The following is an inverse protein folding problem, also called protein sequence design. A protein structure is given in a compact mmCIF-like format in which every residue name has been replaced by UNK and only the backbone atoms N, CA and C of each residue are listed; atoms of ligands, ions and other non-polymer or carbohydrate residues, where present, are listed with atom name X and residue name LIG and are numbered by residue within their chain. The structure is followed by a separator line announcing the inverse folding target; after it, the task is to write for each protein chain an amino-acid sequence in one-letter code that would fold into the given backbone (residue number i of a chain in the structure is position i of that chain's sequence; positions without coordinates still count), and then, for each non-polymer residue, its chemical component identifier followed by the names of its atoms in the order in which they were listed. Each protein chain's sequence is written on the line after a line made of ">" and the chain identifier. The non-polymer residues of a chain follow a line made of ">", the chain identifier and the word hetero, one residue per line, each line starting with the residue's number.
data_IF_555548290594
#
_entry.id   IF_555548290594
#
_cell.length_a   1.000
_cell.length_b   1.000
_cell.length_c   1.000
_cell.angle_alpha   90.00
_cell.angle_beta   90.00
_cell.angle_gamma   90.00
#
_symmetry.space_group_name_H-M   'P 1'
#
loop_
_entity.id
_entity.type
_entity.pdbx_description
1 polymer ?
#
# COMPACT_ATOMS: atom_id res chain seq x y z
N UNK A 1 26.28 3.70 12.82
CA UNK A 1 24.65 4.61 12.22
C UNK A 1 24.08 4.91 13.80
N UNK A 2 24.04 6.10 13.95
CA UNK A 2 23.23 6.72 15.02
C UNK A 2 21.54 6.67 14.64
N UNK A 3 21.07 5.83 15.26
CA UNK A 3 19.56 5.47 14.86
C UNK A 3 18.63 7.10 15.38
N UNK A 4 18.95 7.71 16.49
CA UNK A 4 18.59 8.56 16.80
C UNK A 4 17.87 8.29 17.78
N UNK A 5 16.75 9.73 19.02
CA UNK A 5 15.88 8.90 19.59
C UNK A 5 14.60 8.33 19.21
N UNK A 6 13.64 7.29 19.47
CA UNK A 6 12.20 6.81 18.97
C UNK A 6 11.36 7.21 20.32
N UNK A 7 11.30 8.42 20.03
CA UNK A 7 10.07 9.05 21.32
C UNK A 7 8.77 8.70 21.00
N UNK A 8 7.50 8.57 21.59
CA UNK A 8 6.74 8.96 21.62
C UNK A 8 6.14 9.96 22.09
N UNK A 9 5.03 11.04 21.44
CA UNK A 9 4.35 11.69 22.01
C UNK A 9 3.29 11.58 22.89
N UNK A 10 3.13 11.35 24.41
CA UNK A 10 2.22 11.00 24.78
C UNK A 10 1.14 12.11 25.10
N UNK A 11 -0.26 11.68 24.67
CA UNK A 11 -1.18 12.34 24.68
C UNK A 11 -1.42 12.68 23.29
N UNK A 12 -0.89 12.52 22.08
CA UNK A 12 -0.78 12.85 20.98
C UNK A 12 -2.28 11.97 20.29
N UNK A 13 -2.88 12.58 19.29
CA UNK A 13 -4.28 11.34 18.40
C UNK A 13 -3.00 10.38 17.50
N UNK A 14 -3.08 9.01 17.56
CA UNK A 14 -2.58 7.75 17.28
C UNK A 14 -4.33 7.43 16.45
N UNK A 15 -4.46 7.63 15.45
CA UNK A 15 -5.53 6.53 14.88
C UNK A 15 -4.67 5.46 14.22
N UNK A 16 -5.84 4.46 14.84
CA UNK A 16 -5.24 2.84 14.23
C UNK A 16 -6.45 2.78 13.51
N UNK A 17 -5.98 1.57 12.34
CA UNK A 17 -6.37 1.64 11.11
C UNK A 17 -6.08 2.14 9.91
N UNK A 18 -6.70 1.27 8.65
CA UNK A 18 -6.46 2.09 7.14
C UNK A 18 -7.83 3.08 7.08
N UNK A 19 -7.33 3.40 5.89
CA UNK A 19 -8.35 4.21 4.72
C UNK A 19 -9.17 3.31 4.37
N UNK A 20 -10.50 4.37 3.76
CA UNK A 20 -11.50 3.18 3.08
C UNK A 20 -11.25 3.91 1.58
N UNK A 21 -10.26 4.42 0.90
CA UNK A 21 -9.65 4.66 0.21
C UNK A 21 -8.28 4.39 -0.02
N UNK A 22 -7.97 2.79 -1.04
CA UNK A 22 -6.97 2.66 -1.44
C UNK A 22 -6.65 2.78 -2.76
N UNK A 23 -5.22 2.65 -3.24
CA UNK A 23 -5.04 3.22 -4.70
C UNK A 23 -3.89 2.06 -4.97
N UNK A 24 -4.59 1.53 -6.27
CA UNK A 24 -3.81 0.74 -6.89
C UNK A 24 -3.40 0.97 -8.18
N UNK A 25 -2.00 0.12 -8.76
CA UNK A 25 -1.94 0.38 -10.16
C UNK A 25 -1.46 -1.10 -10.50
N UNK A 26 -1.07 -1.77 -11.67
CA UNK A 26 -0.48 -3.01 -11.91
C UNK A 26 0.96 -2.37 -12.48
N UNK A 27 1.61 -3.45 -11.94
CA UNK A 27 2.89 -3.42 -11.64
C UNK A 27 3.61 -2.70 -13.09
N UNK A 28 3.19 -3.52 -14.12
CA UNK A 28 3.94 -3.44 -15.73
C UNK A 28 3.25 -1.34 -15.89
N UNK A 29 2.66 -0.88 -15.45
CA UNK A 29 2.33 0.72 -15.78
C UNK A 29 3.23 1.36 -14.53
N UNK A 30 4.07 1.27 -14.27
CA UNK A 30 5.30 1.50 -13.08
C UNK A 30 6.26 1.63 -14.88
N UNK A 31 6.94 2.92 -14.89
CA UNK A 31 8.26 2.82 -15.70
C UNK A 31 9.43 3.01 -14.78
N UNK A 32 9.39 3.44 -13.71
CA UNK A 32 10.28 4.02 -12.62
C UNK A 32 9.93 4.48 -11.36
N UNK A 33 10.42 3.39 -10.48
CA UNK A 33 10.40 3.64 -9.16
C UNK A 33 10.69 4.68 -8.47
N UNK A 34 10.37 5.59 -7.38
CA UNK A 34 11.11 6.73 -6.63
C UNK A 34 12.14 6.03 -5.75
N UNK A 35 13.29 6.63 -5.15
CA UNK A 35 14.19 6.15 -4.80
C UNK A 35 14.12 6.08 -3.15
N UNK A 36 14.53 4.61 -2.29
CA UNK A 36 14.64 4.54 -1.12
C UNK A 36 16.19 4.12 -0.68
N UNK A 37 16.37 4.73 0.58
CA UNK A 37 17.83 4.55 0.96
C UNK A 37 17.95 2.99 2.18
N UNK A 38 18.13 1.94 1.43
CA UNK A 38 18.27 0.86 1.91
C UNK A 38 19.89 1.10 3.32
N UNK A 39 20.90 1.87 2.56
CA UNK A 39 22.14 1.50 3.14
C UNK A 39 22.15 2.11 4.60
N UNK A 40 22.62 1.12 5.72
CA UNK A 40 22.35 1.78 6.99
C UNK A 40 23.77 2.06 7.06
N UNK A 41 24.63 2.54 6.49
CA UNK A 41 25.96 3.48 6.43
C UNK A 41 25.59 4.58 6.27
N UNK A 42 24.72 4.72 5.07
CA UNK A 42 24.12 6.57 4.95
C UNK A 42 23.85 7.01 5.94
N UNK A 43 24.64 8.51 5.25
CA UNK A 43 24.64 9.81 6.58
C UNK A 43 23.03 10.62 6.36
N UNK A 44 22.56 10.85 7.36
CA UNK A 44 21.02 11.44 7.26
C UNK A 44 19.60 10.96 8.23
N UNK A 45 18.70 11.40 7.72
CA UNK A 45 17.44 11.21 8.81
C UNK A 45 17.31 9.52 8.69
N UNK A 46 17.01 8.54 10.21
CA UNK A 46 16.80 7.64 10.15
C UNK A 46 15.30 7.21 9.34
N UNK A 47 14.60 8.31 9.32
CA UNK A 47 13.19 8.07 8.72
C UNK A 47 13.52 8.05 6.80
N UNK A 48 14.49 7.86 6.32
CA UNK A 48 14.92 7.81 4.99
C UNK A 48 14.87 6.43 4.33
N UNK A 49 15.22 5.23 5.23
CA UNK A 49 15.43 3.84 5.44
C UNK A 49 13.97 3.49 4.91
N UNK A 50 13.18 4.44 5.18
CA UNK A 50 11.91 3.45 5.19
C UNK A 50 10.52 4.48 4.66
N UNK A 51 11.29 5.16 3.79
CA UNK A 51 10.50 6.27 3.04
C UNK A 51 11.31 6.37 1.74
N UNK A 52 10.38 6.44 0.51
CA UNK A 52 10.30 7.08 -0.49
C UNK A 52 10.64 8.44 -0.96
N UNK A 53 11.76 8.30 -1.98
CA UNK A 53 12.01 9.88 -2.31
C UNK A 53 11.75 10.13 -4.06
N UNK A 54 11.07 11.08 -4.09
CA UNK A 54 10.18 11.29 -5.62
C UNK A 54 9.27 10.38 -5.83
N UNK A 55 8.96 10.70 -7.21
CA UNK A 55 7.71 9.97 -7.14
C UNK A 55 7.97 8.86 -8.24
N UNK A 56 6.18 8.41 -8.65
CA UNK A 56 6.15 7.04 -9.29
C UNK A 56 6.17 7.46 -10.58
N UNK A 57 7.05 7.35 -12.15
CA UNK A 57 7.12 7.96 -13.38
C UNK A 57 5.76 6.38 -13.78
N UNK A 58 4.63 6.92 -14.70
CA UNK A 58 3.79 6.07 -15.23
C UNK A 58 3.98 6.07 -16.53
N UNK A 59 3.51 5.03 -16.95
CA UNK A 59 3.40 4.82 -18.71
C UNK A 59 2.28 5.31 -19.06
N UNK A 60 2.26 6.14 -20.32
CA UNK A 60 1.87 7.06 -21.43
C UNK A 60 0.44 6.77 -20.55
N UNK A 61 -0.32 7.60 -20.21
CA UNK A 61 -2.34 7.75 -20.28
C UNK A 61 -2.42 6.30 -18.99
N UNK A 62 -1.23 6.12 -18.16
CA UNK A 62 -1.63 5.71 -16.93
C UNK A 62 -1.66 6.05 -15.45
N UNK A 63 -3.12 5.44 -14.85
CA UNK A 63 -3.33 6.33 -13.75
C UNK A 63 -3.27 5.41 -12.47
N UNK A 64 -3.74 5.96 -11.23
CA UNK A 64 -3.45 5.32 -10.20
C UNK A 64 -5.16 4.78 -9.96
N UNK A 65 -5.49 3.38 -9.80
CA UNK A 65 -7.15 3.56 -9.43
C UNK A 65 -7.27 3.16 -8.11
N UNK A 66 -8.97 4.10 -7.82
CA UNK A 66 -9.05 3.60 -6.24
C UNK A 66 -9.91 2.10 -6.40
N UNK A 67 -9.77 1.51 -5.02
CA UNK A 67 -10.75 0.64 -4.74
C UNK A 67 -11.01 0.91 -3.20
N UNK A 68 -12.36 0.74 -3.08
CA UNK A 68 -13.04 0.90 -1.93
C UNK A 68 -12.35 -0.22 -0.96
N UNK A 69 -11.70 0.22 0.59
CA UNK A 69 -11.88 -1.01 1.84
C UNK A 69 -13.39 -0.18 2.42
N UNK A 70 -13.66 -1.60 3.25
CA UNK A 70 -14.52 -1.05 4.24
C UNK A 70 -13.65 -0.73 5.48
N UNK A 71 -14.50 0.23 5.65
CA UNK A 71 -13.85 0.97 7.46
C UNK A 71 -13.98 0.06 8.60
N UNK A 72 -12.25 0.30 9.16
CA UNK A 72 -12.75 -1.09 10.25
C UNK A 72 -12.17 -2.64 9.90
N UNK A 73 -12.75 -2.78 8.65
CA UNK A 73 -12.06 -4.17 8.55
C UNK A 73 -10.74 -4.28 7.64
N UNK A 74 -10.05 -3.40 7.40
CA UNK A 74 -8.73 -3.70 6.94
C UNK A 74 -7.83 -3.05 7.40
N UNK A 75 -6.03 -4.09 6.95
CA UNK A 75 -5.04 -3.53 8.05
C UNK A 75 -4.00 -3.57 6.91
N UNK A 76 -3.34 -3.27 7.66
CA UNK A 76 -1.82 -3.17 7.04
C UNK A 76 -0.82 -3.84 7.89
N UNK A 77 0.16 -4.56 7.63
CA UNK A 77 1.06 -5.50 8.81
C UNK A 77 2.59 -6.24 8.11
N UNK A 78 3.36 -6.41 8.80
CA UNK A 78 4.75 -6.69 7.88
C UNK A 78 5.59 -7.62 9.06
N UNK A 79 6.21 -8.86 8.74
CA UNK A 79 6.76 -9.73 9.37
C UNK A 79 8.51 -9.72 8.92
N UNK A 80 9.24 -10.20 9.45
CA UNK A 80 10.40 -10.45 9.42
C UNK A 80 10.52 -11.97 8.57
N UNK A 81 11.06 -12.14 7.66
CA UNK A 81 11.26 -13.42 6.78
C UNK A 81 13.12 -13.65 6.67
N UNK A 82 13.11 -14.91 6.72
CA UNK A 82 14.86 -15.40 6.21
C UNK A 82 15.49 -15.85 7.26
N UNK A 83 16.30 -16.34 6.96
CA UNK A 83 17.80 -16.76 7.68
C UNK A 83 18.67 -15.83 7.55
N UNK A 84 19.63 -16.36 9.19
CA UNK A 84 20.46 -15.34 9.62
C UNK A 84 21.26 -14.40 8.34
N UNK A 85 21.49 -13.38 8.18
CA UNK A 85 22.46 -12.74 7.34
C UNK A 85 21.56 -12.34 6.32
N UNK A 86 20.42 -13.17 5.80
CA UNK A 86 19.49 -12.84 4.96
C UNK A 86 17.82 -12.57 5.26
N UNK A 87 17.89 -11.57 6.31
CA UNK A 87 16.56 -11.26 6.48
C UNK A 87 16.01 -9.87 5.83
N UNK A 88 14.72 -10.72 5.29
CA UNK A 88 13.64 -9.74 4.67
C UNK A 88 12.91 -8.97 5.10
N UNK A 89 11.41 -8.52 4.79
CA UNK A 89 10.07 -7.97 5.56
C UNK A 89 9.23 -8.42 4.38
N UNK A 90 8.03 -9.38 4.98
CA UNK A 90 6.90 -9.48 4.21
C UNK A 90 6.11 -8.63 4.67
N UNK A 91 5.73 -7.84 3.60
CA UNK A 91 4.61 -6.44 3.57
C UNK A 91 2.99 -7.11 3.49
N UNK A 92 2.42 -7.11 4.23
CA UNK A 92 0.95 -7.66 4.03
C UNK A 92 -0.09 -6.58 4.08
N UNK A 93 -0.81 -6.47 3.26
CA UNK A 93 -2.46 -5.96 3.65
C UNK A 93 -3.42 -6.53 3.43
N UNK A 94 -4.40 -6.24 4.58
CA UNK A 94 -5.90 -7.09 4.23
C UNK A 94 -6.99 -6.20 3.86
N UNK A 95 -7.53 -6.09 2.81
CA UNK A 95 -8.48 -4.99 2.22
C UNK A 95 -9.98 -5.78 1.87
N UNK A 96 -10.66 -5.22 2.54
CA UNK A 96 -12.03 -5.68 2.47
C UNK A 96 -13.18 -4.37 1.67
N UNK A 97 -13.50 -5.68 0.31
CA UNK A 97 -14.80 -5.07 0.23
C UNK A 97 -16.24 -5.20 -0.29
N UNK A 98 -16.83 -4.52 0.23
CA UNK A 98 -18.22 -5.09 0.72
C UNK A 98 -19.27 -5.70 -0.18
N UNK A 99 -19.25 -6.11 -1.24
CA UNK A 99 -19.73 -6.49 -2.11
C UNK A 99 -19.30 -7.43 -2.93
N UNK A 100 -20.28 -8.47 -3.70
CA UNK A 100 -20.03 -9.28 -5.17
C UNK A 100 -20.23 -8.96 -6.67
N UNK A 101 -19.89 -7.44 -6.55
CA UNK A 101 -20.30 -6.48 -8.18
C UNK A 101 -19.42 -7.48 -9.41
N UNK A 102 -19.83 -7.17 -10.49
CA UNK A 102 -19.02 -7.96 -11.57
C UNK A 102 -17.52 -7.52 -11.33
N UNK A 103 -17.40 -5.96 -11.18
CA UNK A 103 -16.18 -5.74 -11.01
C UNK A 103 -15.02 -5.98 -10.08
N UNK A 104 -15.74 -6.21 -8.97
CA UNK A 104 -15.10 -7.42 -7.76
C UNK A 104 -14.76 -8.26 -8.24
N UNK A 105 -15.13 -9.54 -8.85
CA UNK A 105 -15.35 -10.47 -9.45
C UNK A 105 -14.33 -10.58 -10.33
N UNK A 106 -14.14 -9.34 -11.39
CA UNK A 106 -13.41 -9.24 -12.32
C UNK A 106 -12.22 -8.56 -12.27
N UNK A 107 -11.79 -8.22 -11.00
CA UNK A 107 -10.55 -7.72 -9.83
C UNK A 107 -9.80 -9.17 -9.15
N UNK A 108 -10.90 -9.82 -8.88
CA UNK A 108 -10.57 -11.04 -8.33
C UNK A 108 -9.34 -11.84 -9.41
N UNK A 109 -10.16 -11.79 -10.10
CA UNK A 109 -9.95 -12.60 -11.68
C UNK A 109 -8.48 -12.15 -12.40
N UNK A 110 -8.35 -10.87 -12.20
CA UNK A 110 -7.53 -10.24 -12.62
C UNK A 110 -5.78 -10.16 -11.65
N UNK A 111 -6.72 -9.89 -10.37
CA UNK A 111 -5.60 -10.40 -9.49
C UNK A 111 -4.95 -11.61 -8.55
N UNK A 112 -5.70 -12.37 -9.30
CA UNK A 112 -5.30 -14.01 -8.64
C UNK A 112 -3.99 -14.32 -9.71
N UNK A 113 -3.71 -13.65 -10.79
CA UNK A 113 -2.23 -14.09 -11.55
C UNK A 113 -1.80 -12.54 -11.90
N UNK A 114 -2.59 -11.55 -11.34
CA UNK A 114 -1.36 -10.41 -11.50
C UNK A 114 -0.51 -9.84 -11.24
N UNK A 115 -0.05 -8.86 -10.83
CA UNK A 115 1.54 -7.84 -10.58
C UNK A 115 1.15 -6.70 -10.23
N UNK A 116 0.14 -6.52 -8.87
CA UNK A 116 0.13 -4.74 -8.86
C UNK A 116 0.68 -4.05 -7.43
N UNK A 117 1.01 -2.97 -7.14
CA UNK A 117 0.84 -2.20 -6.03
C UNK A 117 0.08 -1.24 -5.78
N UNK A 118 0.15 -1.68 -4.18
CA UNK A 118 -0.97 -0.84 -3.85
C UNK A 118 -0.45 0.26 -2.71
N UNK A 119 -1.03 1.53 -2.34
CA UNK A 119 -0.81 2.59 -1.76
C UNK A 119 -2.06 2.46 -1.09
N UNK A 120 -2.07 2.35 0.77
CA UNK A 120 -3.22 2.09 1.81
C UNK A 120 -2.38 3.21 2.96
N UNK A 121 -2.96 4.49 3.00
CA UNK A 121 -3.49 5.43 4.00
C UNK A 121 -3.69 4.53 5.14
N UNK A 122 -2.60 4.81 6.00
CA UNK A 122 -2.22 4.63 7.33
C UNK A 122 -1.69 5.41 8.61
N UNK A 123 -2.47 5.96 9.87
CA UNK A 123 -1.85 6.46 10.91
C UNK A 123 -1.60 7.85 9.87
N UNK A 124 -2.19 8.69 9.02
CA UNK A 124 -2.16 9.91 8.29
C UNK A 124 -1.23 9.68 7.37
N UNK A 125 0.06 8.59 7.13
CA UNK A 125 0.97 8.54 6.36
C UNK A 125 0.26 7.35 4.86
N UNK A 126 0.75 7.13 3.48
CA UNK A 126 0.50 6.56 2.77
C UNK A 126 1.84 5.15 3.03
N UNK A 127 1.31 4.30 2.83
CA UNK A 127 2.54 2.83 2.62
C UNK A 127 2.57 2.13 1.49
N UNK A 128 3.29 1.38 1.10
CA UNK A 128 3.16 0.81 -0.47
C UNK A 128 3.51 -0.24 -0.05
N UNK A 129 2.53 -1.06 -0.92
CA UNK A 129 2.55 -2.91 -0.83
C UNK A 129 2.97 -2.88 -2.46
N UNK A 130 3.93 -3.40 -2.19
CA UNK A 130 4.50 -3.36 -3.50
C UNK A 130 6.01 -3.54 -3.83
N UNK A 131 6.81 -4.04 -4.76
CA UNK A 131 8.35 -4.04 -4.76
C UNK A 131 8.71 -3.41 -6.21
N UNK A 132 9.75 -2.95 -6.75
CA UNK A 132 10.41 -3.28 -8.11
C UNK A 132 10.88 -4.52 -8.16
N UNK A 133 11.14 -5.55 -7.09
CA UNK A 133 12.40 -6.28 -7.31
C UNK A 133 11.24 -8.20 -7.29
N UNK A 134 10.67 -7.89 -6.27
CA UNK A 134 9.56 -8.80 -6.18
C UNK A 134 7.97 -8.48 -6.16
N UNK A 135 7.81 -9.71 -6.52
CA UNK A 135 5.93 -9.79 -7.26
C UNK A 135 4.93 -9.75 -6.05
N UNK A 136 4.27 -8.85 -6.24
CA UNK A 136 2.85 -9.03 -4.58
C UNK A 136 2.16 -10.44 -5.42
N UNK A 137 1.87 -10.77 -4.22
CA UNK A 137 0.98 -12.38 -4.43
C UNK A 137 -0.80 -11.53 -3.76
N UNK A 138 -1.49 -11.99 -4.34
CA UNK A 138 -2.77 -11.55 -4.42
C UNK A 138 -3.79 -12.87 -3.97
N UNK A 139 -4.53 -12.75 -2.73
CA UNK A 139 -5.41 -14.05 -2.89
C UNK A 139 -6.47 -13.32 -2.80
N UNK A 140 -8.01 -13.55 -3.25
CA UNK A 140 -8.96 -12.73 -3.24
C UNK A 140 -10.26 -13.99 -2.77
N UNK A 141 -10.50 -13.70 -1.36
CA UNK A 141 -11.85 -14.70 -0.92
C UNK A 141 -13.37 -13.85 -1.21
N UNK A 142 -13.80 -14.72 -1.48
CA UNK A 142 -15.39 -13.87 -1.71
C UNK A 142 -16.76 -14.94 -0.71
N UNK A 143 -17.07 -14.26 0.11
CA UNK A 143 -18.66 -14.19 1.10
C UNK A 143 -19.72 -13.84 0.41
N UNK A 144 -21.17 -14.81 -0.10
CA UNK A 144 -21.88 -13.96 -0.10
C UNK A 144 -22.99 -13.61 1.53
N UNK A 145 -21.94 -13.76 2.18
CA UNK A 145 -23.57 -14.45 3.27
C UNK A 145 -24.04 -15.45 3.76
N UNK A 146 -24.31 -16.16 4.35
CA UNK A 146 -25.19 -17.32 5.02
C UNK A 146 -26.76 -16.44 5.47
N UNK A 147 -27.05 -15.70 5.92
CA UNK A 147 -28.34 -14.81 6.49
C UNK A 147 -28.30 -13.48 6.65
N UNK A 148 -29.38 -12.97 6.43
CA UNK A 148 -30.19 -11.69 6.66
C UNK A 148 -29.23 -11.09 7.89
N UNK A 149 -28.40 -10.11 7.47
CA UNK A 149 -27.40 -9.46 7.91
C UNK A 149 -25.97 -9.94 8.22
N UNK A 150 -25.41 -10.95 7.52
CA UNK A 150 -24.16 -11.16 7.41
C UNK A 150 -23.43 -10.92 6.68
N UNK A 151 -21.89 -10.88 6.89
CA UNK A 151 -21.06 -9.49 5.81
C UNK A 151 -20.92 -10.48 4.61
N UNK A 152 -21.17 -9.46 3.71
CA UNK A 152 -20.97 -10.30 2.11
C UNK A 152 -19.78 -9.41 1.91
N UNK A 153 -19.06 -10.14 0.59
CA UNK A 153 -17.92 -8.95 0.17
C UNK A 153 -16.90 -10.22 -0.29
N UNK A 154 -15.83 -9.52 -0.80
CA UNK A 154 -14.02 -9.86 -1.57
C UNK A 154 -13.67 -9.28 -0.64
N UNK A 155 -12.92 -10.30 0.26
CA UNK A 155 -11.55 -10.04 0.58
C UNK A 155 -10.02 -9.93 -0.07
N UNK A 156 -9.06 -9.45 0.05
CA UNK A 156 -7.97 -9.46 -0.95
C UNK A 156 -6.96 -9.42 0.26
N UNK A 157 -6.31 -10.15 0.45
CA UNK A 157 -4.51 -10.90 1.55
C UNK A 157 -3.89 -10.06 -0.11
N UNK A 158 -3.37 -9.28 0.16
CA UNK A 158 -2.05 -9.08 -0.29
C UNK A 158 -0.52 -9.31 0.33
N UNK A 159 0.30 -10.05 0.00
CA UNK A 159 1.87 -10.35 0.63
C UNK A 159 2.61 -9.74 -0.66
N UNK A 160 3.85 -8.91 0.08
CA UNK A 160 5.00 -8.56 -1.07
C UNK A 160 6.03 -8.71 -0.25
N UNK A 161 7.45 -9.75 -0.80
CA UNK A 161 8.31 -9.22 0.16
C UNK A 161 9.02 -7.63 -0.32
N UNK A 162 9.92 -7.36 0.68
CA UNK A 162 10.84 -6.35 0.19
C UNK A 162 11.60 -5.79 1.33
N UNK A 163 12.82 -5.42 0.63
CA UNK A 163 13.99 -4.94 1.99
C UNK A 163 13.30 -3.86 3.03
N UNK A 164 11.90 -2.98 3.03
CA UNK A 164 12.00 -2.39 3.78
C UNK A 164 10.44 -2.47 4.53
N UNK A 165 10.09 -2.49 5.61
CA UNK A 165 8.78 -3.01 6.36
C UNK A 165 7.85 -1.40 5.91
N UNK A 166 6.65 -1.75 5.39
CA UNK A 166 5.72 -0.64 5.15
C UNK A 166 6.53 0.55 4.37
N UNK A 167 7.11 0.57 3.30
CA UNK A 167 7.68 1.88 3.01
C UNK A 167 6.89 3.17 2.55
N UNK A 168 7.08 4.03 3.13
CA UNK A 168 6.27 5.55 3.57
C UNK A 168 6.19 6.10 2.01
N UNK A 169 5.24 6.63 1.33
CA UNK A 169 5.38 7.20 0.04
C UNK A 169 4.45 8.68 0.42
N UNK A 170 5.43 9.63 0.06
CA UNK A 170 4.90 10.96 -0.07
C UNK A 170 4.91 11.79 -1.36
N UNK A 171 5.13 11.36 -2.19
CA UNK A 171 5.22 12.19 -3.59
C UNK A 171 3.11 12.01 -4.16
N UNK A 172 3.35 12.41 -5.48
CA UNK A 172 1.96 12.43 -5.88
C UNK A 172 1.36 11.58 -6.51
N UNK A 173 0.33 11.12 -6.23
CA UNK A 173 -0.40 9.74 -7.28
C UNK A 173 -1.32 10.48 -8.05
N UNK A 174 -0.94 9.75 -10.10
CA UNK A 174 -2.10 10.97 -10.80
C UNK A 174 -3.13 10.01 -10.66
N UNK A 175 -4.14 10.51 -10.28
CA UNK A 175 -5.87 9.88 -10.64
C UNK A 175 -6.36 9.95 -12.03
N UNK A 176 -7.50 9.32 -12.50
CA UNK A 176 -8.21 9.92 -13.48
C UNK A 176 -8.74 10.95 -13.34
N UNK A 177 -9.50 11.51 -12.32
CA UNK A 177 -10.16 12.65 -11.76
C UNK A 177 -8.75 13.86 -11.00
N UNK A 178 -7.64 13.53 -11.29
CA UNK A 178 -7.07 14.75 -10.16
C UNK A 178 -5.58 13.87 -9.83
N UNK A 179 -5.10 15.23 -9.33
CA UNK A 179 -3.56 14.61 -8.92
C UNK A 179 -3.66 14.77 -7.24
N UNK A 180 -3.34 13.72 -6.10
CA UNK A 180 -3.39 13.25 -5.10
C UNK A 180 -1.57 13.85 -4.38
N UNK A 181 -1.53 14.67 -3.92
CA UNK A 181 -0.30 14.68 -3.03
C UNK A 181 -0.29 13.83 -1.48
N UNK A 182 0.32 12.91 -1.37
CA UNK A 182 0.64 11.97 -0.30
C UNK A 182 1.54 12.60 0.94
N UNK A 183 2.33 13.78 0.59
CA UNK A 183 2.73 14.67 1.71
C UNK A 183 2.13 15.42 2.25
N UNK A 184 0.82 16.09 2.22
CA UNK A 184 0.47 16.78 2.37
C UNK A 184 -1.37 16.14 2.59
N UNK A 185 -1.46 15.16 1.96
CA UNK A 185 -2.67 14.80 1.76
C UNK A 185 -3.64 15.96 1.07
N UNK A 186 -3.39 16.44 0.25
CA UNK A 186 -4.20 17.26 -0.89
C UNK A 186 -4.70 17.00 -2.22
N UNK A 187 -5.46 16.67 -2.32
CA UNK A 187 -6.30 16.76 -3.76
C UNK A 187 -6.35 17.45 -4.49
N UNK A 188 -5.78 17.34 -5.61
CA UNK A 188 -6.29 18.70 -7.09
C UNK A 188 -6.69 18.01 -8.10
N UNK A 189 -8.24 18.47 -8.11
CA UNK A 189 -8.78 18.08 -10.00
C UNK A 189 -8.50 18.53 -11.09
N UNK A 190 -8.18 17.26 -11.60
CA UNK A 190 -7.94 17.68 -13.22
C UNK A 190 -9.03 18.47 -13.85
N UNK A 191 -8.35 19.36 -14.60
CA UNK A 191 -8.97 21.09 -14.99
C UNK A 191 -9.41 20.66 -16.45
#
# INVERSE_FOLDING_TARGET
>A
MNLGNLDFAIGGINPSGIGATIYRIAKSAIVSWPTIVNDPTATGAVSTLSSYNGDFTLATDAVWDKLYSTQGKGKITFEVTGEVDCKMYNNKASLSFPDLTAEALAFCTAAANGDFVFIVKAAGRYHVIGSPDYRAVISPTGDSGDAAGSAKGVTFEVECPDVTPLPIYAGDLVLADGTLDCATDTFTPAS
#
